data_IF_859712096391
#
_entry.id   IF_859712096391
#
_cell.length_a   1.000
_cell.length_b   1.000
_cell.length_c   1.000
_cell.angle_alpha   90.00
_cell.angle_beta   90.00
_cell.angle_gamma   90.00
#
_symmetry.space_group_name_H-M   'P 1'
#
loop_
_entity.id
_entity.type
_entity.pdbx_description
1 polymer ?
#
# COMPACT_ATOMS: atom_id res chain seq x y z
N UNK A 1 88.98 0.98 7.61
CA UNK A 1 87.71 0.94 6.74
C UNK A 1 86.56 -0.40 6.84
N UNK A 2 85.90 -0.14 7.32
CA UNK A 2 84.49 -0.12 8.18
C UNK A 2 83.69 0.11 7.41
N UNK A 3 82.93 -1.05 6.78
CA UNK A 3 82.61 -1.80 5.75
C UNK A 3 80.79 -1.99 6.50
N UNK A 4 80.03 -0.59 6.91
CA UNK A 4 78.88 -0.94 7.24
C UNK A 4 77.82 -1.42 6.06
N UNK A 5 77.50 -2.87 6.43
CA UNK A 5 76.38 -3.86 5.56
C UNK A 5 75.24 -3.11 6.09
N UNK A 6 74.57 -2.11 5.15
CA UNK A 6 73.14 -1.80 5.22
C UNK A 6 72.48 -2.60 4.74
N UNK A 7 71.40 -3.58 5.50
CA UNK A 7 70.65 -4.33 5.35
C UNK A 7 69.25 -3.88 5.41
N UNK A 8 68.74 -3.40 3.66
CA UNK A 8 67.55 -2.53 3.51
C UNK A 8 66.10 -3.40 3.87
N UNK A 9 66.31 -5.13 3.72
CA UNK A 9 65.22 -5.78 3.79
C UNK A 9 64.53 -6.05 5.65
N UNK A 10 65.33 -5.54 6.65
CA UNK A 10 65.05 -5.93 7.85
C UNK A 10 63.73 -4.71 8.18
N UNK A 11 63.97 -3.43 7.32
CA UNK A 11 63.11 -2.37 7.97
C UNK A 11 61.41 -2.29 6.93
N UNK A 12 61.45 -3.33 5.63
CA UNK A 12 60.41 -3.70 4.86
C UNK A 12 59.41 -4.55 5.66
N UNK A 13 60.28 -5.58 6.40
CA UNK A 13 59.21 -6.60 7.15
C UNK A 13 58.33 -6.08 8.30
N UNK A 14 58.90 -4.62 9.38
CA UNK A 14 58.59 -3.79 10.47
C UNK A 14 56.93 -3.67 9.78
N UNK A 15 56.97 -3.21 8.51
CA UNK A 15 56.27 -2.59 8.15
C UNK A 15 54.92 -3.43 7.91
N UNK A 16 55.02 -4.65 7.42
CA UNK A 16 54.05 -5.25 6.85
C UNK A 16 53.34 -6.00 8.65
N UNK A 17 54.39 -5.99 9.37
CA UNK A 17 53.78 -6.05 10.65
C UNK A 17 53.19 -5.22 11.06
N UNK A 18 52.94 -3.98 11.36
CA UNK A 18 52.65 -3.12 11.82
C UNK A 18 51.11 -2.84 10.51
N UNK A 19 50.77 -3.11 9.53
CA UNK A 19 50.00 -3.22 8.79
C UNK A 19 49.13 -4.55 9.14
N UNK A 20 49.71 -5.49 9.33
CA UNK A 20 48.76 -6.75 10.08
C UNK A 20 48.18 -6.31 10.84
N UNK A 21 49.40 -6.06 11.95
CA UNK A 21 48.50 -5.76 13.20
C UNK A 21 46.93 -4.63 13.36
N UNK A 22 47.13 -3.26 12.49
CA UNK A 22 45.98 -2.72 12.18
C UNK A 22 44.80 -3.20 11.40
N UNK A 23 45.40 -4.41 10.84
CA UNK A 23 44.18 -5.33 10.03
C UNK A 23 43.33 -6.06 11.13
N UNK A 24 44.25 -6.13 11.84
CA UNK A 24 43.59 -7.60 12.95
C UNK A 24 42.83 -6.74 14.00
N UNK A 25 43.63 -5.20 14.53
CA UNK A 25 42.55 -4.64 15.11
C UNK A 25 41.16 -4.30 14.37
N UNK A 26 41.17 -3.09 13.36
CA UNK A 26 40.13 -3.00 12.67
C UNK A 26 39.00 -4.54 12.28
N UNK A 27 39.61 -5.47 11.66
CA UNK A 27 38.62 -6.91 11.89
C UNK A 27 38.54 -6.92 13.18
N UNK A 28 39.42 -6.83 14.59
CA UNK A 28 38.26 -7.33 15.95
C UNK A 28 37.29 -6.69 16.04
N UNK A 29 37.46 -5.23 15.81
CA UNK A 29 36.60 -4.40 16.18
C UNK A 29 35.13 -4.52 15.57
N UNK A 30 35.34 -4.76 14.37
CA UNK A 30 34.23 -5.31 13.34
C UNK A 30 33.71 -6.58 13.84
N UNK A 31 34.71 -7.23 14.28
CA UNK A 31 33.96 -9.17 14.99
C UNK A 31 33.15 -8.41 16.03
N UNK A 32 33.15 -7.68 17.41
CA UNK A 32 32.73 -7.21 18.08
C UNK A 32 31.80 -6.74 18.10
N UNK A 33 31.08 -6.14 17.13
CA UNK A 33 30.04 -5.03 16.80
C UNK A 33 28.96 -6.32 16.51
N UNK A 34 29.71 -6.95 15.27
CA UNK A 34 28.65 -8.38 15.14
C UNK A 34 28.23 -9.42 16.22
N UNK A 35 29.13 -9.59 17.04
CA UNK A 35 28.70 -10.69 18.19
C UNK A 35 28.04 -9.97 19.13
N UNK A 36 28.10 -8.17 19.82
CA UNK A 36 27.09 -7.34 19.74
C UNK A 36 25.57 -7.63 19.08
N UNK A 37 25.68 -6.96 18.12
CA UNK A 37 24.18 -7.51 17.11
C UNK A 37 24.05 -9.00 17.26
N UNK A 38 24.50 -9.84 16.99
CA UNK A 38 23.72 -11.06 16.97
C UNK A 38 23.65 -11.85 17.77
N UNK A 39 24.27 -11.73 18.83
CA UNK A 39 24.57 -12.38 20.37
C UNK A 39 23.74 -11.80 21.60
N UNK A 40 24.17 -10.92 21.38
CA UNK A 40 23.21 -10.32 22.71
C UNK A 40 22.45 -9.44 22.28
N UNK A 41 22.02 -8.82 21.43
CA UNK A 41 20.60 -8.65 21.15
C UNK A 41 19.88 -9.15 19.98
N UNK A 42 20.13 -10.49 20.14
CA UNK A 42 19.31 -11.23 19.44
C UNK A 42 18.00 -11.19 19.42
N UNK A 43 17.65 -11.36 20.57
CA UNK A 43 16.53 -11.73 21.48
C UNK A 43 15.57 -10.13 21.16
N UNK A 44 15.78 -8.88 21.52
CA UNK A 44 15.53 -7.77 21.24
C UNK A 44 15.08 -7.57 19.78
N UNK A 45 16.07 -7.92 18.76
CA UNK A 45 15.51 -7.74 17.39
C UNK A 45 14.99 -8.58 16.45
N UNK A 46 14.61 -10.66 17.04
CA UNK A 46 13.80 -11.03 17.44
C UNK A 46 12.47 -10.79 17.67
N UNK A 47 12.29 -10.22 18.93
CA UNK A 47 11.17 -9.56 19.07
C UNK A 47 10.23 -8.15 17.96
N UNK A 48 11.53 -7.26 18.08
CA UNK A 48 10.83 -6.56 17.14
C UNK A 48 10.23 -7.04 16.02
N UNK A 49 10.75 -8.05 15.49
CA UNK A 49 10.77 -8.63 13.68
C UNK A 49 9.52 -9.34 14.15
N UNK A 50 9.43 -10.33 15.32
CA UNK A 50 8.16 -10.75 15.41
C UNK A 50 7.02 -9.83 15.85
N UNK A 51 6.88 -8.62 16.04
CA UNK A 51 6.46 -7.40 16.09
C UNK A 51 5.57 -7.25 15.09
N UNK A 52 6.97 -6.31 13.95
CA UNK A 52 6.22 -6.57 12.69
C UNK A 52 5.72 -7.72 12.29
N UNK A 53 5.77 -9.15 12.09
CA UNK A 53 5.29 -9.42 11.45
C UNK A 53 4.11 -10.31 12.06
N UNK A 54 3.54 -9.57 13.57
CA UNK A 54 2.42 -10.29 14.06
C UNK A 54 1.64 -8.45 14.03
N UNK A 55 0.54 -9.34 13.32
CA UNK A 55 -0.37 -7.95 13.44
C UNK A 55 -1.65 -8.15 14.31
N UNK A 56 -1.86 -7.47 15.78
CA UNK A 56 -2.49 -7.29 16.66
C UNK A 56 -3.95 -6.45 15.73
N UNK A 57 -5.14 -7.96 15.18
CA UNK A 57 -6.40 -7.40 15.01
C UNK A 57 -6.81 -6.72 15.96
N UNK A 58 -7.37 -5.85 16.37
CA UNK A 58 -8.68 -5.51 17.75
C UNK A 58 -9.81 -5.65 17.04
N UNK A 59 -10.23 -6.66 17.36
CA UNK A 59 -12.02 -6.91 17.22
C UNK A 59 -12.39 -5.94 17.97
N UNK A 60 -12.81 -5.27 17.69
CA UNK A 60 -14.30 -4.22 18.25
C UNK A 60 -15.21 -5.15 19.00
N UNK A 61 -15.95 -4.99 20.04
CA UNK A 61 -16.95 -5.88 20.45
C UNK A 61 -17.98 -5.15 19.45
N UNK A 62 -19.06 -6.16 20.01
CA UNK A 62 -20.40 -5.86 19.28
C UNK A 62 -21.07 -4.79 20.31
N UNK A 63 -21.56 -3.69 19.80
CA UNK A 63 -22.41 -2.79 20.94
C UNK A 63 -23.93 -3.04 20.97
N UNK A 64 -24.15 -3.09 22.28
CA UNK A 64 -25.55 -3.42 22.54
C UNK A 64 -26.98 -2.77 22.24
N UNK A 65 -28.01 -3.10 21.69
CA UNK A 65 -28.89 -2.63 21.35
C UNK A 65 -29.33 -1.35 22.02
N UNK A 66 -29.69 0.20 21.71
CA UNK A 66 -30.16 0.83 22.22
C UNK A 66 -31.69 0.87 22.24
N UNK A 67 -32.38 1.09 23.62
CA UNK A 67 -33.81 0.87 24.17
C UNK A 67 -34.58 2.05 25.07
N UNK A 68 -35.78 2.06 25.05
CA UNK A 68 -36.65 3.14 25.67
C UNK A 68 -36.84 2.70 26.85
N UNK A 69 -37.39 3.10 27.67
CA UNK A 69 -38.47 2.77 28.95
C UNK A 69 -39.32 1.25 28.73
N UNK A 70 -39.48 1.24 27.44
CA UNK A 70 -40.80 0.21 27.56
C UNK A 70 -40.42 -0.64 26.40
N UNK A 71 -39.28 -0.86 26.36
CA UNK A 71 -38.22 -1.86 25.50
C UNK A 71 -37.63 -1.89 24.51
N UNK A 72 -38.80 -0.53 23.64
CA UNK A 72 -38.52 -0.38 21.99
C UNK A 72 -37.36 0.04 21.46
N UNK A 73 -36.74 -0.82 20.80
CA UNK A 73 -35.16 -1.12 19.87
C UNK A 73 -35.31 0.47 19.46
N UNK A 74 -34.16 1.63 20.15
CA UNK A 74 -34.07 2.94 18.95
C UNK A 74 -33.24 2.48 18.09
N UNK A 75 -32.07 1.80 18.53
CA UNK A 75 -30.92 1.77 17.32
C UNK A 75 -30.53 -0.36 17.90
N UNK A 76 -30.27 -0.84 16.84
CA UNK A 76 -29.27 -2.32 16.97
C UNK A 76 -28.48 -1.89 16.18
N UNK A 77 -27.39 -3.05 16.98
CA UNK A 77 -26.33 -3.01 15.93
C UNK A 77 -26.87 -4.31 14.64
N UNK A 78 -26.39 -3.88 13.69
CA UNK A 78 -26.21 -4.55 12.34
C UNK A 78 -24.84 -4.91 12.01
N UNK A 79 -24.75 -6.31 11.47
CA UNK A 79 -23.57 -6.65 11.41
C UNK A 79 -23.16 -5.87 9.60
N UNK A 80 -22.18 -5.70 9.22
CA UNK A 80 -21.69 -4.83 7.90
C UNK A 80 -20.66 -5.45 7.11
N UNK A 81 -20.38 -6.67 6.30
CA UNK A 81 -19.49 -6.95 5.49
C UNK A 81 -18.30 -6.11 5.32
N UNK A 82 -17.23 -5.06 5.24
CA UNK A 82 -16.58 -4.69 4.34
C UNK A 82 -15.45 -5.44 3.23
N UNK A 83 -15.29 -5.33 2.70
CA UNK A 83 -13.89 -5.57 1.59
C UNK A 83 -12.69 -4.98 2.01
N UNK A 84 -11.70 -5.49 2.49
CA UNK A 84 -10.21 -4.65 2.82
C UNK A 84 -9.16 -5.28 1.95
N UNK A 85 -8.20 -4.54 1.95
CA UNK A 85 -6.97 -4.86 0.82
C UNK A 85 -6.06 -4.79 1.42
N UNK A 86 -5.08 -5.65 1.62
CA UNK A 86 -3.84 -5.62 2.71
C UNK A 86 -2.88 -5.59 1.81
N UNK A 87 -1.44 -5.16 1.89
CA UNK A 87 -0.51 -4.87 0.67
C UNK A 87 0.83 -5.37 1.54
N UNK A 88 1.11 -6.54 1.34
CA UNK A 88 2.66 -6.73 2.38
C UNK A 88 3.81 -5.86 1.99
N UNK A 89 4.31 -5.01 2.46
CA UNK A 89 5.18 -3.93 2.63
C UNK A 89 6.70 -4.57 2.02
N UNK A 90 6.95 -5.77 2.20
CA UNK A 90 8.08 -6.46 1.59
C UNK A 90 7.91 -6.93 0.04
N UNK A 91 6.82 -6.71 -0.41
CA UNK A 91 6.46 -6.66 -1.94
C UNK A 91 6.15 -6.05 -2.92
N UNK A 92 7.57 -5.45 -3.28
CA UNK A 92 7.48 -4.02 -4.08
C UNK A 92 8.00 -4.54 -5.52
N UNK A 93 7.85 -5.75 -6.10
CA UNK A 93 8.24 -6.17 -7.08
C UNK A 93 7.22 -5.94 -8.24
N UNK A 94 7.73 -5.68 -10.05
CA UNK A 94 6.46 -5.47 -10.79
C UNK A 94 5.36 -6.48 -11.16
N UNK A 95 6.03 -7.90 -10.72
CA UNK A 95 5.63 -8.98 -10.83
C UNK A 95 3.95 -8.78 -9.29
N UNK A 96 4.27 -7.98 -8.21
CA UNK A 96 3.67 -8.19 -7.08
C UNK A 96 2.39 -7.15 -7.07
N UNK A 97 2.64 -6.25 -8.11
CA UNK A 97 2.11 -5.07 -8.88
C UNK A 97 0.84 -5.34 -9.81
N UNK A 98 1.44 -6.31 -10.50
CA UNK A 98 0.41 -7.27 -11.55
C UNK A 98 -0.66 -7.65 -10.90
N UNK A 99 0.15 -8.95 -10.15
CA UNK A 99 -0.62 -9.95 -9.03
C UNK A 99 -1.72 -9.06 -8.08
N UNK A 100 -1.30 -8.13 -7.75
CA UNK A 100 -2.46 -6.99 -7.00
C UNK A 100 -3.33 -6.55 -7.81
N UNK A 101 -2.93 -5.67 -8.97
CA UNK A 101 -3.65 -5.10 -9.95
C UNK A 101 -4.81 -5.41 -10.63
N UNK A 102 -4.41 -7.15 -10.98
CA UNK A 102 -5.49 -8.63 -11.04
C UNK A 102 -6.67 -8.46 -9.86
N UNK A 103 -6.24 -8.48 -8.71
CA UNK A 103 -6.93 -9.41 -7.78
C UNK A 103 -7.82 -7.69 -7.69
N UNK A 104 -7.47 -6.58 -7.27
CA UNK A 104 -7.95 -5.27 -7.12
C UNK A 104 -9.38 -5.19 -8.22
N UNK A 105 -9.32 -5.31 -9.63
CA UNK A 105 -9.93 -5.84 -10.47
C UNK A 105 -11.13 -6.68 -10.92
N UNK A 106 -10.98 -7.82 -10.82
CA UNK A 106 -11.00 -8.86 -10.07
C UNK A 106 -12.85 -9.03 -9.17
N UNK A 107 -11.64 -8.34 -7.97
CA UNK A 107 -13.14 -8.18 -6.63
C UNK A 107 -13.85 -6.99 -7.49
N UNK A 108 -13.11 -6.00 -7.80
CA UNK A 108 -14.25 -4.29 -8.23
C UNK A 108 -15.26 -4.76 -8.76
N UNK A 109 -15.01 -5.73 -9.71
CA UNK A 109 -16.01 -6.57 -10.68
C UNK A 109 -16.85 -7.76 -10.05
N UNK A 110 -16.53 -8.19 -8.67
CA UNK A 110 -17.55 -8.81 -8.31
C UNK A 110 -18.43 -7.93 -7.19
N UNK A 111 -17.90 -6.67 -6.56
CA UNK A 111 -18.81 -6.08 -5.91
C UNK A 111 -19.52 -5.16 -7.05
N UNK A 112 -19.05 -4.83 -8.31
CA UNK A 112 -20.12 -3.99 -9.29
C UNK A 112 -21.10 -4.90 -9.38
N UNK A 113 -21.28 -6.35 -9.22
CA UNK A 113 -22.44 -6.96 -10.03
C UNK A 113 -23.17 -7.81 -8.41
N UNK A 114 -22.45 -7.71 -7.07
CA UNK A 114 -23.03 -7.86 -6.35
C UNK A 114 -23.56 -6.96 -5.23
N UNK A 115 -23.45 -5.76 -5.47
CA UNK A 115 -23.36 -4.52 -4.38
C UNK A 115 -22.69 -4.10 -3.57
N UNK A 116 -22.41 -3.27 -3.53
CA UNK A 116 -21.71 -2.76 -2.14
C UNK A 116 -21.43 -1.13 -2.03
N UNK A 117 -21.09 -0.63 -1.48
CA UNK A 117 -20.54 1.54 -1.63
C UNK A 117 -18.61 1.64 -1.22
N UNK A 118 -18.46 1.81 -2.73
CA UNK A 118 -16.75 2.24 -2.58
C UNK A 118 -16.16 2.71 -1.62
N UNK A 119 -15.38 2.38 -0.74
CA UNK A 119 -14.97 3.19 -0.16
C UNK A 119 -13.93 4.26 0.05
N UNK A 120 -13.46 4.82 -1.34
CA UNK A 120 -12.87 5.28 -1.66
C UNK A 120 -13.07 6.56 -2.93
N UNK A 121 -12.61 7.36 -2.97
CA UNK A 121 -12.93 8.92 -3.85
C UNK A 121 -11.74 8.75 -4.77
N UNK A 122 -12.74 9.08 -6.55
CA UNK A 122 -11.60 9.17 -7.31
C UNK A 122 -10.47 10.43 -6.92
N UNK A 123 -8.91 10.35 -7.11
CA UNK A 123 -8.40 11.45 -6.77
C UNK A 123 -7.97 11.99 -8.48
N UNK A 124 -7.86 11.36 -9.86
CA UNK A 124 -7.65 11.79 -10.71
C UNK A 124 -9.19 11.60 -11.79
N UNK A 125 -9.84 12.57 -12.26
CA UNK A 125 -10.78 12.68 -12.67
C UNK A 125 -10.50 13.19 -14.63
N UNK A 126 -11.55 12.60 -15.39
CA UNK A 126 -11.55 13.75 -16.69
C UNK A 126 -12.06 14.70 -16.36
N UNK A 127 -11.79 16.31 -16.55
CA UNK A 127 -12.78 17.12 -16.74
C UNK A 127 -14.12 16.87 -18.02
N UNK A 128 -14.94 17.26 -17.70
CA UNK A 128 -15.74 17.26 -18.62
C UNK A 128 -16.43 17.87 -20.23
N UNK A 129 -15.79 18.80 -19.43
CA UNK A 129 -15.95 20.30 -20.32
C UNK A 129 -14.37 20.61 -21.55
N UNK A 130 -13.52 20.10 -20.51
CA UNK A 130 -12.13 20.35 -21.60
C UNK A 130 -11.39 18.55 -21.88
N UNK A 131 -12.00 18.04 -21.03
CA UNK A 131 -11.19 16.45 -21.58
C UNK A 131 -10.10 16.25 -20.85
N UNK A 132 -9.26 17.05 -20.50
CA UNK A 132 -8.19 16.65 -20.12
C UNK A 132 -8.43 16.34 -18.49
N UNK A 133 -7.21 15.63 -17.98
CA UNK A 133 -7.23 15.08 -16.52
C UNK A 133 -6.71 15.92 -15.62
N UNK A 134 -7.71 16.36 -14.48
CA UNK A 134 -7.55 17.32 -12.92
C UNK A 134 -7.33 16.10 -12.02
N UNK A 135 -6.95 16.75 -11.39
CA UNK A 135 -7.20 16.25 -9.42
C UNK A 135 -8.36 16.88 -8.95
N UNK A 136 -8.62 15.88 -8.36
CA UNK A 136 -9.84 15.74 -7.20
C UNK A 136 -9.60 15.14 -6.11
N UNK A 137 -9.53 16.44 -5.33
CA UNK A 137 -9.18 16.38 -3.87
C UNK A 137 -10.24 16.90 -2.95
N UNK A 138 -11.54 16.98 -3.26
CA UNK A 138 -12.74 17.40 -3.08
C UNK A 138 -13.06 18.50 -2.82
N UNK A 139 -14.37 18.65 -3.01
CA UNK A 139 -14.71 20.30 -3.09
C UNK A 139 -15.07 21.20 -2.01
N UNK A 140 -15.17 22.61 -2.51
CA UNK A 140 -15.09 23.64 -0.83
C UNK A 140 -13.97 23.66 -0.28
N UNK A 141 -12.87 23.41 -0.45
CA UNK A 141 -11.86 23.50 0.25
C UNK A 141 -10.56 24.09 -0.50
N UNK A 142 -9.95 25.52 0.47
CA UNK A 142 -9.09 26.42 0.03
C UNK A 142 -8.24 26.04 -1.10
N UNK A 143 -7.75 26.80 -1.95
CA UNK A 143 -6.35 26.22 -2.94
C UNK A 143 -5.28 25.79 -2.20
N UNK A 144 -5.04 26.77 -1.25
CA UNK A 144 -3.86 26.05 -0.26
C UNK A 144 -3.69 24.89 0.19
N UNK A 145 -5.45 24.13 0.88
CA UNK A 145 -5.20 22.98 1.04
C UNK A 145 -5.25 21.89 -0.08
N UNK A 146 -6.22 22.05 -1.37
CA UNK A 146 -5.95 21.47 -2.71
C UNK A 146 -4.31 21.31 -2.70
N UNK A 147 -3.51 22.54 -2.84
CA UNK A 147 -2.60 22.38 -3.70
C UNK A 147 -1.15 21.74 -2.51
N UNK A 148 -1.53 21.70 -1.23
CA UNK A 148 -0.91 20.66 0.02
C UNK A 148 -1.44 19.10 -0.13
N UNK A 149 -2.66 18.78 -0.60
CA UNK A 149 -3.37 17.48 -0.56
C UNK A 149 -2.02 16.68 -2.15
N UNK A 150 -2.33 17.54 -3.06
CA UNK A 150 -1.51 17.81 -4.47
C UNK A 150 0.03 17.15 -4.03
N UNK A 151 0.79 18.31 -3.15
CA UNK A 151 1.71 17.70 -2.83
C UNK A 151 2.52 16.71 -1.93
N UNK A 152 0.76 16.17 -0.66
CA UNK A 152 1.48 15.30 -0.29
C UNK A 152 0.62 13.94 -1.23
N UNK A 153 0.22 14.21 -2.10
CA UNK A 153 -0.07 12.77 -3.03
C UNK A 153 0.67 12.25 -3.99
N UNK A 154 1.32 13.55 -4.68
CA UNK A 154 2.46 13.12 -5.51
C UNK A 154 3.90 12.96 -4.46
N UNK A 155 3.91 12.51 -3.43
CA UNK A 155 5.16 12.70 -2.58
C UNK A 155 4.99 11.30 -2.42
N UNK A 156 3.73 10.94 -1.97
CA UNK A 156 3.38 9.58 -1.69
C UNK A 156 3.86 8.23 -2.64
N UNK A 157 2.92 8.73 -4.22
CA UNK A 157 3.48 8.12 -5.10
C UNK A 157 4.34 8.01 -6.31
N UNK A 158 5.15 8.95 -5.61
CA UNK A 158 6.92 9.24 -6.26
C UNK A 158 6.61 9.53 -7.68
N UNK A 159 5.59 10.89 -8.00
CA UNK A 159 5.34 11.39 -8.76
C UNK A 159 5.35 12.77 -8.36
N UNK A 160 6.70 13.19 -8.07
CA UNK A 160 7.02 14.84 -7.97
C UNK A 160 6.63 15.35 -9.34
N UNK A 161 6.15 16.83 -8.84
CA UNK A 161 5.95 17.78 -9.81
C UNK A 161 6.94 18.46 -10.85
N UNK A 162 8.25 17.72 -10.33
CA UNK A 162 9.40 18.17 -11.49
C UNK A 162 9.64 17.38 -12.31
N UNK A 163 9.09 16.07 -12.17
CA UNK A 163 9.06 14.93 -12.73
C UNK A 163 7.89 14.90 -14.29
N UNK A 164 7.10 14.94 -13.39
CA UNK A 164 5.55 15.04 -14.11
C UNK A 164 4.54 16.21 -13.53
N UNK A 165 4.96 17.12 -14.30
CA UNK A 165 4.42 18.31 -14.15
C UNK A 165 2.43 18.67 -14.26
N UNK A 166 2.11 17.53 -14.81
CA UNK A 166 0.76 16.97 -15.38
C UNK A 166 0.25 16.13 -14.71
N UNK A 167 -1.04 16.08 -14.68
CA UNK A 167 -1.89 15.12 -13.91
C UNK A 167 -2.13 14.18 -14.95
N UNK A 168 -1.91 14.21 -16.15
CA UNK A 168 -1.63 13.01 -17.49
C UNK A 168 -0.53 12.59 -17.26
N UNK A 169 0.75 13.03 -16.78
CA UNK A 169 2.19 12.34 -17.18
C UNK A 169 1.94 11.55 -15.73
N UNK A 170 0.96 12.42 -14.58
CA UNK A 170 1.20 11.37 -13.44
C UNK A 170 1.13 10.22 -13.55
N UNK A 171 -0.14 9.86 -14.24
CA UNK A 171 -1.23 8.89 -14.75
C UNK A 171 -0.36 8.16 -15.37
N UNK A 172 0.55 8.17 -16.47
CA UNK A 172 0.93 7.81 -17.66
C UNK A 172 2.29 7.01 -16.23
N UNK A 173 2.62 8.13 -16.00
CA UNK A 173 4.04 7.24 -14.88
C UNK A 173 3.68 6.07 -13.22
N UNK A 174 2.35 6.28 -13.45
CA UNK A 174 1.10 5.18 -12.29
C UNK A 174 1.22 3.99 -13.11
N UNK A 175 0.72 4.38 -14.48
CA UNK A 175 0.18 3.28 -15.34
C UNK A 175 1.60 1.87 -15.41
N UNK A 176 2.61 2.59 -15.88
CA UNK A 176 3.82 1.89 -15.57
C UNK A 176 4.11 1.35 -14.07
N UNK A 177 4.08 1.55 -13.40
CA UNK A 177 4.18 1.29 -12.08
C UNK A 177 2.81 0.20 -11.79
N UNK A 178 1.57 0.27 -11.71
CA UNK A 178 0.61 -0.55 -11.63
C UNK A 178 0.63 -1.69 -12.57
N UNK A 179 1.58 -1.60 -13.65
CA UNK A 179 1.42 -2.60 -14.92
C UNK A 179 -0.19 -2.27 -15.63
N UNK A 180 -0.46 -1.09 -15.93
CA UNK A 180 -1.88 -0.79 -16.06
C UNK A 180 -1.58 -0.29 -18.07
N UNK A 181 -2.63 -0.54 -18.51
CA UNK A 181 -2.48 0.22 -19.92
C UNK A 181 -4.25 0.35 -20.62
N UNK A 182 -4.31 1.20 -20.99
CA UNK A 182 -5.96 1.08 -21.99
C UNK A 182 -5.91 0.75 -23.16
N UNK A 183 -5.01 0.41 -23.99
CA UNK A 183 -5.14 -0.46 -25.59
C UNK A 183 -4.14 -1.17 -25.52
N UNK A 184 -4.15 -2.65 -26.55
CA UNK A 184 -3.16 -3.04 -26.84
C UNK A 184 -1.59 -2.34 -26.93
N UNK A 185 -1.44 -1.04 -28.02
CA UNK A 185 -0.85 -0.24 -28.24
C UNK A 185 0.12 -0.15 -26.90
N UNK A 186 -0.71 0.78 -26.08
CA UNK A 186 0.18 1.12 -24.63
C UNK A 186 0.18 -0.06 -24.15
N UNK A 187 0.14 -1.15 -24.06
CA UNK A 187 0.66 -2.21 -23.54
C UNK A 187 1.99 -2.90 -23.82
N UNK A 188 1.98 -2.65 -25.27
CA UNK A 188 2.83 -3.07 -26.38
C UNK A 188 4.49 -1.82 -26.21
N UNK A 189 4.12 -0.98 -25.75
CA UNK A 189 5.01 -0.32 -25.48
C UNK A 189 5.74 -0.08 -24.22
N UNK A 190 4.85 -0.16 -23.39
CA UNK A 190 5.39 -0.82 -21.78
C UNK A 190 6.01 -1.86 -22.06
N UNK A 191 5.40 -2.95 -22.64
CA UNK A 191 6.60 -4.08 -23.17
C UNK A 191 8.06 -3.54 -23.22
N UNK A 192 7.73 -2.90 -24.67
CA UNK A 192 8.92 -2.97 -25.21
C UNK A 192 9.78 -1.85 -24.35
N UNK A 193 9.28 -0.91 -23.84
CA UNK A 193 9.91 -0.04 -22.54
C UNK A 193 10.95 -1.24 -21.96
N UNK A 194 10.31 -2.17 -21.37
CA UNK A 194 10.90 -2.66 -20.20
C UNK A 194 11.90 -3.65 -20.87
N UNK A 195 12.21 -4.42 -22.16
CA UNK A 195 12.27 -5.34 -22.66
C UNK A 195 13.57 -4.13 -23.28
N UNK A 196 13.83 -2.64 -23.44
CA UNK A 196 15.19 -2.26 -23.86
C UNK A 196 15.81 -1.40 -22.51
N UNK A 197 15.06 -1.76 -21.42
CA UNK A 197 15.95 -1.90 -19.84
C UNK A 197 16.69 -3.35 -19.52
N UNK A 198 16.52 -4.09 -20.19
CA UNK A 198 16.91 -5.31 -19.79
C UNK A 198 15.90 -6.13 -18.74
N UNK A 199 14.93 -5.79 -18.51
CA UNK A 199 13.59 -6.62 -17.30
C UNK A 199 13.48 -7.33 -17.69
N UNK A 200 13.05 -8.39 -16.62
CA UNK A 200 12.27 -9.33 -16.39
C UNK A 200 11.00 -9.28 -17.03
N UNK A 201 10.63 -10.09 -18.09
CA UNK A 201 8.91 -9.88 -18.93
C UNK A 201 8.21 -10.26 -17.97
N UNK A 202 6.67 -8.66 -17.53
CA UNK A 202 5.95 -8.97 -17.10
C UNK A 202 4.39 -8.59 -17.88
N UNK A 203 3.59 -9.05 -17.46
CA UNK A 203 2.63 -8.65 -18.76
C UNK A 203 1.95 -7.32 -17.72
N UNK A 204 1.34 -6.70 -18.90
CA UNK A 204 0.26 -5.42 -18.30
C UNK A 204 -1.30 -5.72 -18.11
N UNK A 205 -2.45 -5.41 -17.28
CA UNK A 205 -3.63 -5.36 -17.50
C UNK A 205 -4.26 -4.37 -18.89
N UNK A 206 -5.03 -4.66 -19.73
CA UNK A 206 -5.36 -3.48 -20.26
C UNK A 206 -6.90 -3.53 -19.36
N UNK A 207 -7.32 -2.28 -19.14
CA UNK A 207 -8.22 -1.86 -18.20
C UNK A 207 -8.57 -0.75 -19.45
N UNK A 208 -10.30 -0.01 -18.71
CA UNK A 208 -11.25 0.93 -19.46
C UNK A 208 -10.77 1.75 -17.87
N UNK A 209 -10.98 3.08 -18.63
CA UNK A 209 -10.64 4.82 -18.08
C UNK A 209 -10.71 4.36 -16.64
N UNK A 210 -12.47 4.19 -16.47
CA UNK A 210 -13.19 3.99 -14.78
C UNK A 210 -12.24 3.03 -14.15
N UNK A 211 -12.81 1.73 -14.51
CA UNK A 211 -11.17 0.85 -13.65
C UNK A 211 -10.15 0.77 -13.53
N UNK A 212 -9.50 1.69 -14.21
CA UNK A 212 -7.89 1.89 -13.87
C UNK A 212 -8.16 3.38 -13.04
N UNK A 213 -9.03 4.87 -13.01
CA UNK A 213 -9.12 5.46 -11.85
C UNK A 213 -9.27 4.68 -10.81
N UNK A 214 -10.19 3.92 -10.27
CA UNK A 214 -10.51 3.37 -9.45
C UNK A 214 -9.33 2.15 -8.76
N UNK A 215 -8.90 1.55 -9.88
CA UNK A 215 -7.56 1.12 -9.16
C UNK A 215 -6.58 2.12 -9.01
N UNK A 216 -6.39 2.87 -9.60
CA UNK A 216 -5.34 3.98 -8.93
C UNK A 216 -5.43 5.09 -7.63
N UNK A 217 -7.33 5.03 -7.39
CA UNK A 217 -7.29 5.65 -5.92
C UNK A 217 -7.03 4.54 -5.03
N UNK A 218 -7.23 3.07 -4.94
CA UNK A 218 -6.93 2.63 -4.12
C UNK A 218 -5.52 2.60 -3.88
N UNK A 219 -4.96 2.01 -5.01
CA UNK A 219 -2.84 2.57 -4.94
C UNK A 219 -2.77 3.74 -3.99
N UNK A 220 -3.41 4.79 -4.69
CA UNK A 220 -3.45 6.12 -3.65
C UNK A 220 -3.37 6.12 -1.98
N UNK A 221 -4.50 5.05 -2.00
CA UNK A 221 -4.86 5.03 -0.59
C UNK A 221 -3.74 4.11 0.35
N UNK A 222 -3.12 2.67 -0.50
CA UNK A 222 -2.12 2.46 -0.12
C UNK A 222 -0.76 2.87 0.06
N UNK A 223 -0.46 3.91 -0.39
CA UNK A 223 0.82 4.65 -0.84
C UNK A 223 0.46 5.52 0.74
N UNK A 224 -0.69 5.96 1.07
CA UNK A 224 -0.94 6.93 2.51
C UNK A 224 -1.00 5.81 3.50
N UNK A 225 -0.85 4.98 3.42
CA UNK A 225 -1.33 3.57 4.42
C UNK A 225 0.07 2.94 5.18
N UNK A 226 1.27 2.94 3.72
CA UNK A 226 2.32 1.77 3.45
C UNK A 226 2.89 2.04 5.20
N UNK A 227 2.88 2.63 6.30
CA UNK A 227 3.82 2.82 7.19
C UNK A 227 2.59 2.22 8.12
N UNK A 228 1.86 1.96 7.93
CA UNK A 228 0.72 1.72 9.29
C UNK A 228 0.13 0.35 9.15
N UNK A 229 0.88 -0.43 7.84
CA UNK A 229 0.30 -1.99 8.01
C UNK A 229 -1.18 -2.18 7.87
N UNK A 230 -1.85 -1.19 8.25
CA UNK A 230 -3.31 -1.09 7.98
C UNK A 230 -4.47 -1.89 7.04
N UNK A 231 -5.28 -2.69 6.87
CA UNK A 231 -5.87 -3.27 5.77
C UNK A 231 -6.98 -1.71 5.13
N UNK A 232 -6.86 -1.60 3.76
CA UNK A 232 -7.47 -0.53 3.05
C UNK A 232 -8.57 -0.63 2.57
N UNK A 233 -9.83 -0.31 3.16
CA UNK A 233 -11.04 -0.75 2.93
C UNK A 233 -11.38 0.00 1.13
N UNK A 234 -11.94 -0.99 1.02
CA UNK A 234 -11.94 -0.77 -0.65
C UNK A 234 -13.59 -0.76 -1.00
N UNK A 235 -14.50 -1.58 -0.10
CA UNK A 235 -15.68 -1.59 0.03
C UNK A 235 -16.37 -1.48 1.15
N UNK A 236 -17.56 -0.35 1.36
CA UNK A 236 -18.11 -0.52 2.76
C UNK A 236 -19.71 -1.46 2.41
N UNK A 237 -20.07 -2.34 3.17
CA UNK A 237 -21.38 -2.44 3.75
C UNK A 237 -22.16 -3.90 2.50
N UNK A 238 -21.03 -4.34 2.29
CA UNK A 238 -21.37 -5.31 1.18
C UNK A 238 -22.15 -6.43 1.46
N UNK A 239 -22.72 -7.27 0.20
CA UNK A 239 -23.73 -7.91 0.66
C UNK A 239 -23.45 -9.36 0.87
N UNK A 240 -24.03 -10.38 1.72
CA UNK A 240 -23.11 -11.95 2.26
C UNK A 240 -23.13 -12.40 0.89
N UNK A 241 -23.61 -12.30 -0.45
CA UNK A 241 -23.63 -13.09 -1.40
C UNK A 241 -21.66 -12.48 -1.83
N UNK A 242 -22.27 -11.39 -2.16
CA UNK A 242 -20.39 -11.09 -2.38
C UNK A 242 -18.87 -11.30 -1.26
N UNK A 243 -19.50 -11.37 -0.22
CA UNK A 243 -18.65 -12.00 0.67
C UNK A 243 -18.49 -13.26 -0.07
N UNK A 244 -19.07 -14.34 -0.11
CA UNK A 244 -19.17 -15.66 -0.24
C UNK A 244 -18.44 -15.79 -1.66
N UNK A 245 -18.75 -15.13 -2.68
CA UNK A 245 -18.09 -15.03 -4.46
C UNK A 245 -16.49 -14.48 -3.33
N UNK A 246 -16.33 -13.30 -3.13
CA UNK A 246 -15.02 -13.16 -2.66
C UNK A 246 -13.97 -14.09 -1.47
N UNK A 247 -14.77 -14.87 -0.75
CA UNK A 247 -14.32 -15.90 0.09
C UNK A 247 -13.86 -17.23 -0.98
N UNK A 248 -14.47 -17.26 -1.64
CA UNK A 248 -14.59 -18.63 -2.51
C UNK A 248 -13.46 -18.30 -3.92
N UNK A 249 -13.35 -17.19 -3.98
CA UNK A 249 -11.87 -16.94 -4.90
C UNK A 249 -10.73 -16.58 -3.95
N UNK A 250 -10.37 -16.35 -2.77
CA UNK A 250 -9.83 -15.77 -1.95
C UNK A 250 -7.94 -16.01 -2.75
N UNK A 251 -8.17 -17.87 -2.79
CA UNK A 251 -6.81 -18.05 -3.37
C UNK A 251 -6.23 -17.51 -4.60
N UNK A 252 -7.52 -16.75 -5.26
CA UNK A 252 -7.28 -16.21 -6.25
C UNK A 252 -7.06 -14.57 -6.65
N UNK A 253 -7.33 -14.02 -5.57
CA UNK A 253 -7.69 -12.48 -4.96
C UNK A 253 -6.45 -12.15 -3.81
N UNK A 254 -5.23 -12.22 -4.09
CA UNK A 254 -4.16 -12.19 -2.83
C UNK A 254 -4.13 -10.61 -2.64
N UNK A 255 -3.98 -10.93 -1.00
CA UNK A 255 -4.14 -9.28 -0.22
C UNK A 255 -5.66 -8.72 -0.01
N UNK A 256 -6.62 -9.63 -0.27
CA UNK A 256 -8.20 -8.89 0.14
C UNK A 256 -7.96 -10.25 0.86
N UNK A 257 -9.28 -9.24 1.68
CA UNK A 257 -9.78 -9.95 3.05
C UNK A 257 -11.33 -9.11 3.42
N UNK A 258 -12.13 -10.41 4.01
CA UNK A 258 -13.47 -9.53 4.86
C UNK A 258 -13.08 -8.84 6.37
N UNK A 259 -13.71 -8.00 6.48
CA UNK A 259 -13.66 -7.34 7.73
C UNK A 259 -15.10 -7.83 8.33
N UNK A 260 -15.39 -7.67 9.51
CA UNK A 260 -16.71 -7.59 10.13
C UNK A 260 -16.78 -6.86 11.24
N UNK A 261 -17.39 -5.78 10.91
CA UNK A 261 -17.83 -4.07 11.26
C UNK A 261 -18.97 -4.32 11.77
N UNK A 262 -19.21 -3.37 12.45
CA UNK A 262 -20.82 -2.91 13.10
C UNK A 262 -21.16 -1.77 12.40
N UNK A 263 -22.78 -1.61 12.23
CA UNK A 263 -23.34 -0.05 12.24
C UNK A 263 -24.41 -0.01 12.60
N UNK A 264 -24.68 1.07 13.27
CA UNK A 264 -25.94 1.67 14.00
C UNK A 264 -26.94 1.98 12.91
N UNK A 265 -27.45 1.98 12.71
CA UNK A 265 -29.14 2.60 11.73
C UNK A 265 -29.70 2.89 12.93
N UNK A 266 -30.10 3.96 12.66
CA UNK A 266 -31.22 4.62 12.88
C UNK A 266 -32.73 4.20 12.95
N UNK A 267 -33.02 3.25 13.69
CA UNK A 267 -34.57 2.89 13.56
C UNK A 267 -35.30 4.18 13.40
N UNK A 268 -36.31 4.34 11.70
CA UNK A 268 -36.73 5.43 12.25
C UNK A 268 -38.00 5.01 13.08
N UNK A 269 -38.07 5.98 13.88
CA UNK A 269 -39.57 5.91 15.12
C UNK A 269 -40.48 6.25 13.64
N UNK A 270 -41.77 4.84 13.81
CA UNK A 270 -42.59 5.42 13.70
C UNK A 270 -43.63 6.48 14.00
N UNK A 271 -43.80 7.70 13.66
CA UNK A 271 -44.28 8.66 13.99
C UNK A 271 -45.71 8.36 14.88
N UNK A 272 -45.31 8.58 16.16
CA UNK A 272 -46.56 8.07 16.83
C UNK A 272 -47.29 9.30 16.80
N UNK A 273 -48.43 8.85 16.22
CA UNK A 273 -49.53 10.21 16.42
C UNK A 273 -50.11 10.64 17.94
N UNK A 274 -49.56 11.81 18.50
CA UNK A 274 -49.92 12.47 19.31
C UNK A 274 -51.21 12.26 19.25
N UNK A 275 -52.47 12.09 20.44
CA UNK A 275 -53.34 12.58 20.42
C UNK A 275 -53.44 13.63 20.58
N UNK A 276 -54.40 14.91 20.13
CA UNK A 276 -54.72 16.01 20.12
C UNK A 276 -55.41 16.26 21.91
#
# INVERSE_FOLDING_TARGET
MTNTNYDPQKKTGWRYIVFIVILLAMFGYLTSGLVRLQLMNSEEYAQKAEDIRTKTIVLRGTRGNITDADSVILAKDEEVFNVTFYKDASTTSRQNYYDYTRSIVDTLAIIESGGGELAFDDVVQRNEETGEWEFNFGEGVSEQVLATREKQWRSNNYVTARSYPTPAECIEALKRTYRIAQNEEERQALLDYDASKDRAFVDVHILDEETMVKVMAIYSEMQMNVFNSQPIPIAKNVRFETVMQIEANSMMLPGMAIEVSTSQPLTAQPTSNLPS
#
